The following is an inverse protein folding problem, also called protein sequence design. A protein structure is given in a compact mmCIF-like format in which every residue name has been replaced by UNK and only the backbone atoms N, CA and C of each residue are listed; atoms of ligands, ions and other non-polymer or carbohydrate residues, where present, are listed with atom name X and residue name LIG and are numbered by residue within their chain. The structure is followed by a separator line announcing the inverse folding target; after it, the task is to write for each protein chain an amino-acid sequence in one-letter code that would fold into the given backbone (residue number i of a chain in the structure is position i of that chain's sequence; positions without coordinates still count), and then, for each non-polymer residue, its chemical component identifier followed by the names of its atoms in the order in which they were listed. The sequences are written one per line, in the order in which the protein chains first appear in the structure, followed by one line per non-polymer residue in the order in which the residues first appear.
data_IF_695722823968
#
_entry.id   IF_695722823968
#
_cell.length_a   1.000
_cell.length_b   1.000
_cell.length_c   1.000
_cell.angle_alpha   90.00
_cell.angle_beta   90.00
_cell.angle_gamma   90.00
#
_symmetry.space_group_name_H-M   'P 1'
#
loop_
_entity.id
_entity.type
_entity.pdbx_description
1 polymer ?
#
# COMPACT_ATOMS: atom_id res chain seq x y z
N UNK A 1 -11.09 -9.83 -17.40
CA UNK A 1 -9.98 -10.56 -17.54
C UNK A 1 -9.96 -11.29 -15.55
N UNK A 2 -10.70 -12.04 -15.58
CA UNK A 2 -10.95 -12.47 -14.03
C UNK A 2 -9.32 -13.06 -13.26
N UNK A 3 -8.57 -11.76 -13.09
CA UNK A 3 -7.39 -12.66 -12.11
C UNK A 3 -8.10 -13.21 -10.58
N UNK A 4 -7.77 -14.53 -10.86
CA UNK A 4 -7.75 -15.19 -9.59
C UNK A 4 -7.06 -14.54 -8.38
N UNK A 5 -8.17 -14.77 -6.85
CA UNK A 5 -7.73 -14.10 -5.75
C UNK A 5 -6.28 -14.53 -6.03
N UNK A 6 -6.06 -15.48 -5.69
CA UNK A 6 -4.28 -16.45 -5.53
C UNK A 6 -3.32 -15.27 -5.87
N UNK A 7 -3.72 -14.91 -6.93
CA UNK A 7 -2.80 -13.84 -7.52
C UNK A 7 -2.09 -12.79 -7.17
N UNK A 8 -3.37 -12.03 -6.25
CA UNK A 8 -3.26 -10.97 -5.88
C UNK A 8 -2.26 -11.18 -4.78
N UNK A 9 -2.67 -12.12 -3.66
CA UNK A 9 -1.61 -12.67 -2.97
C UNK A 9 -0.08 -13.12 -3.01
N UNK A 10 0.10 -13.74 -4.18
CA UNK A 10 1.38 -14.01 -4.88
C UNK A 10 2.26 -12.73 -5.46
N UNK A 11 1.16 -11.76 -5.69
CA UNK A 11 2.15 -10.15 -5.96
C UNK A 11 2.35 -9.36 -4.64
N UNK A 12 1.74 -9.91 -3.52
CA UNK A 12 1.82 -9.31 -2.47
C UNK A 12 3.23 -9.71 -1.89
N UNK A 13 3.27 -11.45 -1.67
CA UNK A 13 4.31 -11.95 -1.69
C UNK A 13 5.15 -11.90 -2.15
N UNK A 14 5.62 -11.72 -3.64
CA UNK A 14 6.72 -11.30 -4.17
C UNK A 14 7.16 -9.96 -3.58
N UNK A 15 6.26 -8.88 -3.64
CA UNK A 15 6.59 -7.82 -2.96
C UNK A 15 7.32 -7.76 -1.54
N UNK A 16 6.65 -8.30 -0.83
CA UNK A 16 7.30 -8.45 0.54
C UNK A 16 8.49 -9.58 0.52
N UNK A 17 9.12 -10.46 -0.28
CA UNK A 17 10.12 -11.14 -0.44
C UNK A 17 11.33 -10.02 -0.77
N UNK A 18 10.93 -8.79 -1.81
CA UNK A 18 11.67 -7.78 -2.11
C UNK A 18 11.82 -6.76 -1.26
N UNK A 19 10.84 -6.49 -0.21
CA UNK A 19 10.92 -5.67 0.82
C UNK A 19 12.03 -6.45 1.93
N UNK A 20 11.95 -7.74 1.69
CA UNK A 20 12.81 -8.43 2.88
C UNK A 20 14.46 -8.29 2.21
N UNK A 21 14.60 -8.45 1.38
CA UNK A 21 15.70 -8.51 0.62
C UNK A 21 16.21 -7.39 0.61
N UNK A 22 15.44 -6.18 0.40
CA UNK A 22 16.15 -4.88 0.63
C UNK A 22 16.25 -4.34 2.12
N UNK A 23 15.76 -4.91 3.21
CA UNK A 23 16.48 -4.75 4.31
C UNK A 23 15.10 -3.82 4.81
N UNK A 24 14.39 -3.93 3.96
CA UNK A 24 13.02 -2.63 4.64
C UNK A 24 12.44 -3.94 5.70
N UNK A 25 11.18 -2.96 6.61
CA UNK A 25 11.14 -3.38 7.57
C UNK A 25 9.35 -3.29 7.04
N UNK A 26 8.82 -2.28 6.67
CA UNK A 26 7.65 -2.27 6.16
C UNK A 26 7.79 -1.54 4.56
N UNK A 27 6.66 -1.35 3.82
CA UNK A 27 6.42 -0.75 2.89
C UNK A 27 5.03 -0.39 3.03
N UNK A 28 4.97 1.14 2.78
CA UNK A 28 3.98 1.86 2.19
C UNK A 28 3.83 2.19 0.93
N UNK A 29 2.44 1.70 0.06
CA UNK A 29 2.28 1.96 -1.22
C UNK A 29 0.83 2.59 -1.66
N UNK A 30 1.41 4.09 -2.30
CA UNK A 30 0.45 5.17 -2.19
C UNK A 30 0.23 4.85 -4.05
N UNK A 31 -1.03 5.18 -4.38
CA UNK A 31 -1.67 5.71 -5.57
C UNK A 31 -3.10 6.21 -5.00
N UNK A 32 -3.72 6.98 -6.39
CA UNK A 32 -4.88 7.71 -6.61
C UNK A 32 -5.75 7.23 -7.84
N UNK A 33 -6.90 8.16 -7.12
CA UNK A 33 -7.85 7.79 -8.48
C UNK A 33 -7.04 7.81 -9.63
N UNK A 34 -6.63 8.80 -10.16
CA UNK A 34 -5.92 8.61 -11.64
C UNK A 34 -4.93 7.60 -11.87
N UNK A 35 -4.24 7.43 -10.69
CA UNK A 35 -2.85 6.84 -10.79
C UNK A 35 -2.64 5.33 -9.90
N UNK A 36 -4.04 5.14 -10.27
CA UNK A 36 -4.53 3.74 -9.04
C UNK A 36 -3.98 2.12 -9.35
N UNK A 37 -2.35 2.29 -9.98
CA UNK A 37 -1.64 1.21 -10.87
C UNK A 37 -1.23 0.44 -9.72
N UNK A 38 -0.36 0.67 -9.08
CA UNK A 38 -0.06 0.30 -7.85
C UNK A 38 -0.60 -0.70 -6.90
N UNK A 39 -1.85 0.23 -6.39
CA UNK A 39 -2.71 -0.07 -5.70
C UNK A 39 -3.78 -0.98 -6.01
N UNK A 40 -4.75 -0.79 -7.29
CA UNK A 40 -5.25 -1.55 -8.40
C UNK A 40 -4.03 -3.32 -8.90
N UNK A 41 -2.71 -3.60 -8.70
CA UNK A 41 -1.77 -4.18 -8.97
C UNK A 41 -1.95 -5.06 -7.71
N UNK A 42 -2.03 -4.84 -6.45
CA UNK A 42 -1.89 -5.78 -5.39
C UNK A 42 -3.79 -5.60 -5.10
N UNK A 43 -4.47 -5.16 -5.15
CA UNK A 43 -5.56 -5.59 -4.47
C UNK A 43 -6.57 -6.14 -5.10
N UNK A 44 -6.34 -5.37 -6.84
CA UNK A 44 -7.36 -5.83 -7.73
C UNK A 44 -8.94 -4.79 -7.78
N UNK A 45 -8.73 -4.07 -6.96
CA UNK A 45 -9.74 -2.76 -6.60
C UNK A 45 -8.57 -1.62 -7.93
N UNK A 46 -10.01 -1.05 -8.77
CA UNK A 46 -10.06 0.13 -9.50
C UNK A 46 -11.02 0.97 -9.04
N UNK A 47 -10.68 2.22 -8.08
CA UNK A 47 -11.21 3.51 -7.14
C UNK A 47 -12.13 4.39 -8.20
N UNK A 48 -13.23 4.43 -7.49
CA UNK A 48 -14.45 5.18 -8.07
C UNK A 48 -13.68 6.46 -7.81
N UNK A 49 -13.99 7.45 -9.06
CA UNK A 49 -13.93 8.87 -8.88
C UNK A 49 -15.07 9.15 -8.60
N UNK A 50 -15.28 9.75 -7.62
CA UNK A 50 -15.89 10.48 -7.14
C UNK A 50 -15.32 11.85 -6.97
N UNK A 51 -16.45 13.01 -6.34
CA UNK A 51 -16.21 14.27 -6.27
C UNK A 51 -15.34 14.32 -5.35
N UNK A 52 -14.38 13.80 -4.35
CA UNK A 52 -13.40 13.85 -3.08
C UNK A 52 -12.41 13.21 -3.93
N UNK A 53 -10.98 13.60 -3.72
CA UNK A 53 -10.15 12.78 -3.88
C UNK A 53 -9.92 11.82 -3.21
N UNK A 54 -9.26 10.51 -3.41
CA UNK A 54 -9.80 9.00 -3.59
C UNK A 54 -8.31 8.69 -3.32
N UNK A 55 -7.36 8.86 -1.81
CA UNK A 55 -6.24 8.34 -2.02
C UNK A 55 -6.29 6.76 -1.74
N UNK A 56 -5.39 6.13 -1.95
CA UNK A 56 -4.89 4.75 -1.13
C UNK A 56 -3.71 4.27 -1.04
N UNK A 57 -3.79 3.88 0.55
CA UNK A 57 -2.11 3.33 0.77
C UNK A 57 -2.69 1.42 0.89
N UNK A 58 -1.28 1.02 0.44
CA UNK A 58 -1.70 -0.75 0.97
C UNK A 58 0.00 -0.28 1.57
N UNK A 59 -0.62 -1.03 2.91
CA UNK A 59 0.60 -1.02 3.85
C UNK A 59 1.25 -2.34 4.40
N UNK A 60 2.26 -2.89 4.20
CA UNK A 60 2.87 -4.20 4.14
C UNK A 60 3.61 -3.94 5.57
N UNK A 61 3.78 -4.49 6.76
CA UNK A 61 4.39 -4.57 7.63
C UNK A 61 5.10 -5.69 7.99
N UNK A 62 6.27 -6.09 7.94
CA UNK A 62 6.87 -7.09 8.01
C UNK A 62 5.76 -8.26 7.59
N UNK A 63 5.37 -9.46 8.36
CA UNK A 63 4.28 -10.95 7.84
C UNK A 63 3.39 -10.46 8.47
N UNK A 64 2.97 -9.11 8.71
CA UNK A 64 1.55 -9.02 9.23
C UNK A 64 0.56 -8.98 7.15
N UNK A 65 -0.72 -8.89 8.13
CA UNK A 65 -1.40 -9.08 6.81
C UNK A 65 -1.50 -7.68 6.44
N UNK A 66 -1.69 -7.46 4.80
CA UNK A 66 -1.64 -6.47 4.00
C UNK A 66 -2.90 -5.38 4.93
N UNK A 67 -3.27 -4.09 5.33
CA UNK A 67 -3.78 -3.22 5.31
C UNK A 67 -3.67 -2.36 4.37
N UNK A 68 -4.90 -1.85 4.08
CA UNK A 68 -5.77 -0.71 2.90
C UNK A 68 -6.60 0.29 2.85
N UNK A 69 -5.41 1.43 3.49
CA UNK A 69 -6.73 3.02 3.51
C UNK A 69 -6.95 3.08 2.72
N UNK A 70 -8.22 3.57 2.33
CA UNK A 70 -9.08 4.40 1.02
C UNK A 70 -9.75 5.47 1.50
N UNK A 71 -9.75 6.42 0.58
CA UNK A 71 -11.14 7.38 0.46
C UNK A 71 -12.78 6.62 0.90
N UNK A 72 -12.95 7.39 2.09
CA UNK A 72 -14.29 6.19 2.60
C UNK A 72 -14.78 6.14 1.67
N UNK A 73 -15.79 6.58 0.40
CA UNK A 73 -16.63 6.01 -0.34
C UNK A 73 -15.81 4.37 -1.16
N UNK A 74 -14.47 4.34 -1.10
CA UNK A 74 -14.36 3.81 -1.83
C UNK A 74 -13.18 2.36 -1.13
N UNK A 75 -13.17 2.57 0.04
CA UNK A 75 -13.07 1.80 1.50
C UNK A 75 -14.36 1.22 1.59
N UNK A 76 -15.44 1.56 1.78
CA UNK A 76 -16.86 0.68 1.40
C UNK A 76 -17.40 -0.18 0.17
N UNK A 77 -17.01 0.32 -0.45
CA UNK A 77 -17.03 -0.42 -1.65
C UNK A 77 -16.16 -1.74 -1.61
N UNK A 78 -14.93 -1.20 -1.59
CA UNK A 78 -13.82 -1.83 -1.47
C UNK A 78 -13.66 -3.30 -0.80
N UNK A 79 -14.55 -3.25 0.25
CA UNK A 79 -14.52 -4.30 1.19
C UNK A 79 -14.85 -5.45 1.09
N UNK A 80 -15.77 -5.72 0.40
CA UNK A 80 -16.58 -6.79 -0.18
C UNK A 80 -15.89 -7.65 -1.62
N UNK A 81 -14.83 -6.66 -2.02
CA UNK A 81 -14.06 -6.70 -3.22
C UNK A 81 -12.95 -7.11 -3.41
N UNK A 82 -12.07 -6.96 -2.48
CA UNK A 82 -10.51 -7.10 -2.55
C UNK A 82 -10.31 -8.40 -1.55
N UNK A 83 -9.59 -8.81 -1.78
CA UNK A 83 -9.02 -9.95 -1.18
C UNK A 83 -7.89 -9.98 0.27
N UNK A 84 -7.86 -8.54 0.42
CA UNK A 84 -7.30 -7.75 1.94
C UNK A 84 -8.34 -7.78 2.81
N UNK A 85 -8.54 -8.54 3.88
CA UNK A 85 -9.58 -7.85 4.99
C UNK A 85 -9.66 -7.09 5.66
N UNK A 86 -8.57 -6.10 6.00
CA UNK A 86 -7.87 -4.66 6.42
C UNK A 86 -8.46 -3.93 5.92
N UNK A 87 -10.01 -3.47 5.53
CA UNK A 87 -10.17 -1.92 4.56
C UNK A 87 -10.66 -0.88 5.45
N UNK A 88 -10.24 0.08 5.54
CA UNK A 88 -10.52 1.33 6.32
C UNK A 88 -10.28 2.76 5.88
N UNK A 89 -10.73 3.61 5.56
CA UNK A 89 -11.32 4.71 5.53
C UNK A 89 -9.76 5.53 6.06
N UNK A 90 -9.39 6.26 4.98
CA UNK A 90 -8.25 7.22 5.61
C UNK A 90 -8.63 8.91 6.12
N UNK A 91 -10.11 8.95 6.40
CA UNK A 91 -10.30 10.01 6.79
C UNK A 91 -9.60 10.67 8.72
N UNK A 92 -8.88 9.63 9.15
CA UNK A 92 -8.02 9.47 10.51
C UNK A 92 -7.32 8.79 10.60
N UNK A 93 -5.85 9.23 9.81
CA UNK A 93 -4.94 8.59 9.83
C UNK A 93 -3.91 8.50 11.33
N UNK A 94 -4.28 9.64 11.84
CA UNK A 94 -3.35 9.81 13.18
C UNK A 94 -4.21 8.33 14.12
N UNK A 95 -5.08 8.22 13.99
CA UNK A 95 -5.41 7.46 15.19
C UNK A 95 -5.36 5.83 14.01
N UNK A 96 -5.49 5.58 13.07
CA UNK A 96 -5.36 4.39 12.43
C UNK A 96 -3.60 4.37 12.22
N UNK A 97 -2.68 4.68 12.06
CA UNK A 97 -1.49 4.54 11.46
C UNK A 97 -0.89 4.09 13.01
N UNK A 98 -1.05 4.23 13.90
CA UNK A 98 -0.01 3.63 14.87
C UNK A 98 -0.70 2.26 15.38
N UNK A 99 -2.14 2.05 15.15
CA UNK A 99 -2.25 0.65 15.07
C UNK A 99 -1.42 -0.38 13.86
N UNK A 100 -1.36 0.60 12.67
CA UNK A 100 -0.93 -0.64 11.58
C UNK A 100 0.68 -0.69 12.37
N UNK A 101 1.18 0.26 12.43
CA UNK A 101 2.84 0.17 12.95
C UNK A 101 2.90 -0.18 14.26
N UNK A 102 2.45 -0.59 14.78
CA UNK A 102 2.68 -1.34 16.45
C UNK A 102 3.38 -1.96 16.78
N UNK A 103 4.22 -2.75 15.79
CA UNK A 103 5.17 -3.67 15.71
C UNK A 103 6.24 -3.15 15.49
N UNK A 104 6.66 -2.02 15.04
CA UNK A 104 7.42 -0.89 14.56
C UNK A 104 7.75 0.01 15.14
N UNK A 105 6.49 0.89 14.89
CA UNK A 105 6.87 2.80 15.34
C UNK A 105 7.50 2.75 16.91
N UNK A 106 8.52 2.33 17.91
CA UNK A 106 9.15 2.60 18.18
C UNK A 106 10.51 2.03 17.94
N UNK A 107 10.49 1.14 17.45
CA UNK A 107 12.05 0.95 16.95
C UNK A 107 12.82 1.90 15.56
N UNK A 108 13.91 1.57 15.66
CA UNK A 108 14.47 1.88 14.27
C UNK A 108 14.13 0.87 13.51
N UNK A 109 13.47 1.48 12.39
CA UNK A 109 12.78 0.44 11.27
C UNK A 109 13.45 1.50 10.07
N UNK A 110 13.48 0.41 8.78
CA UNK A 110 13.67 1.12 7.28
C UNK A 110 12.12 0.93 6.91
N UNK A 111 11.77 1.79 6.19
CA UNK A 111 10.20 1.89 5.67
C UNK A 111 10.35 2.43 4.10
N UNK A 112 10.14 1.55 3.58
CA UNK A 112 10.06 1.74 2.08
C UNK A 112 8.78 2.34 1.75
N UNK A 113 9.00 3.69 0.58
CA UNK A 113 7.45 4.26 0.19
C UNK A 113 7.86 4.05 -1.32
N UNK A 114 6.81 3.92 -1.88
CA UNK A 114 6.09 3.68 -2.97
C UNK A 114 5.29 4.68 -3.61
N UNK A 115 5.06 5.53 -4.56
CA UNK A 115 4.18 6.47 -4.94
C UNK A 115 5.19 7.69 -4.63
N UNK A 116 6.22 7.64 -4.80
CA UNK A 116 7.22 9.11 -4.12
C UNK A 116 6.58 10.37 -5.07
N UNK A 117 6.44 10.50 -6.76
CA UNK A 117 5.71 11.47 -7.77
C UNK A 117 4.70 11.88 -7.12
N UNK A 118 3.74 11.30 -6.64
CA UNK A 118 2.20 11.12 -5.92
C UNK A 118 1.69 11.53 -4.58
N UNK A 119 2.63 10.67 -3.69
CA UNK A 119 1.96 10.91 -1.77
C UNK A 119 2.44 12.13 -1.80
N UNK A 120 1.18 12.84 -1.64
CA UNK A 120 0.48 14.10 -0.29
C UNK A 120 1.90 14.41 0.18
N UNK A 121 2.48 15.42 0.58
CA UNK A 121 3.12 15.43 1.83
C UNK A 121 2.59 15.37 3.16
N UNK A 122 1.45 16.22 3.39
CA UNK A 122 0.25 15.84 4.64
C UNK A 122 0.29 14.86 5.07
N UNK A 123 -0.28 13.95 4.46
CA UNK A 123 0.28 12.02 4.39
C UNK A 123 1.34 11.62 4.64
N UNK A 124 2.29 11.97 3.89
CA UNK A 124 3.63 11.87 4.01
C UNK A 124 4.11 11.83 5.71
N UNK A 125 4.01 13.03 6.26
CA UNK A 125 4.09 13.83 7.58
C UNK A 125 3.08 13.03 8.63
N UNK A 126 2.37 12.71 7.81
CA UNK A 126 1.31 11.47 8.99
C UNK A 126 2.38 10.90 9.75
N UNK A 127 2.64 9.36 8.44
CA UNK A 127 3.07 8.51 8.51
C UNK A 127 4.62 8.74 9.21
N UNK A 128 5.56 9.72 8.69
CA UNK A 128 6.97 9.90 9.61
C UNK A 128 6.88 10.19 10.83
N UNK A 129 5.48 11.16 11.33
CA UNK A 129 5.43 11.24 12.49
C UNK A 129 5.10 10.24 13.49
N UNK A 130 4.22 9.11 12.95
CA UNK A 130 4.02 7.89 13.59
C UNK A 130 5.53 7.40 13.60
N UNK A 131 5.87 7.25 12.99
CA UNK A 131 7.55 6.31 12.50
C UNK A 131 8.61 7.11 13.01
N UNK A 132 8.49 8.03 14.15
CA UNK A 132 9.34 9.00 14.24
C UNK A 132 11.28 8.65 14.43
N UNK A 133 11.22 7.41 13.96
CA UNK A 133 12.53 6.49 14.69
C UNK A 133 13.15 6.24 13.65
N UNK A 134 12.17 5.84 12.84
CA UNK A 134 12.11 5.20 11.09
C UNK A 134 12.82 6.23 9.93
N UNK A 135 13.68 4.97 9.11
CA UNK A 135 14.27 6.05 8.23
C UNK A 135 13.10 5.17 6.63
N UNK A 136 13.32 6.28 5.95
CA UNK A 136 12.57 6.15 4.62
C UNK A 136 13.22 6.20 3.72
N UNK A 137 12.93 5.15 2.29
CA UNK A 137 13.89 4.63 1.18
C UNK A 137 12.24 5.44 -0.05
N UNK A 138 12.35 5.62 -0.28
CA UNK A 138 11.92 5.38 -1.39
C UNK A 138 12.38 4.50 -2.90
N UNK A 139 11.44 3.97 -2.91
CA UNK A 139 11.52 2.54 -3.65
C UNK A 139 10.96 1.94 -4.62
N UNK A 140 10.70 2.80 -5.73
CA UNK A 140 9.46 2.35 -6.27
C UNK A 140 9.79 1.37 -7.85
N UNK A 141 10.98 1.60 -7.73
CA UNK A 141 11.41 -0.20 -8.88
C UNK A 141 11.00 -1.03 -8.51
N UNK A 142 10.88 -1.03 -6.82
CA UNK A 142 10.10 -2.89 -6.61
C UNK A 142 8.51 -3.00 -6.87
N UNK A 143 8.02 -2.36 -7.34
CA UNK A 143 6.72 -2.34 -7.87
C UNK A 143 7.06 -2.31 -9.39
N UNK A 144 7.75 -1.31 -9.73
CA UNK A 144 7.77 -1.32 -11.65
C UNK A 144 7.71 -2.45 -11.82
N UNK A 145 9.29 -3.08 -11.51
CA UNK A 145 9.76 -4.21 -11.95
C UNK A 145 8.75 -5.64 -11.93
N UNK A 146 7.95 -5.94 -11.07
CA UNK A 146 6.83 -6.61 -10.69
C UNK A 146 5.89 -6.84 -11.72
N UNK A 147 5.39 -5.36 -11.82
CA UNK A 147 4.67 -4.97 -12.61
C UNK A 147 5.06 -5.20 -14.31
N UNK A 148 6.05 -5.08 -14.70
CA UNK A 148 7.34 -5.35 -16.32
C UNK A 148 7.15 -6.79 -16.09
N UNK A 149 6.97 -7.78 -15.02
CA UNK A 149 7.25 -9.16 -15.53
C UNK A 149 6.25 -10.06 -15.53
N UNK A 150 5.14 -9.19 -14.47
CA UNK A 150 3.68 -9.99 -15.01
C UNK A 150 2.83 -9.33 -16.57
N UNK A 151 3.63 -8.35 -17.16
CA UNK A 151 2.78 -8.19 -18.30
C UNK A 151 3.37 -8.74 -19.52
N UNK A 152 4.54 -9.44 -19.52
CA UNK A 152 5.10 -10.74 -20.36
C UNK A 152 4.56 -11.81 -20.36
N UNK A 153 4.28 -12.32 -19.27
CA UNK A 153 3.41 -13.53 -19.15
C UNK A 153 2.02 -13.62 -19.61
N UNK A 154 1.22 -12.10 -19.92
CA UNK A 154 -0.04 -11.84 -20.31
C UNK A 154 -0.57 -11.56 -21.57
N UNK A 155 0.17 -12.13 -22.43
CA UNK A 155 0.37 -11.35 -23.83
C UNK A 155 -0.15 -12.92 -25.06
#
# INVERSE_FOLDING_TARGET
MNIKLNEFQKRTENLRNKMFQEGLDALVIYSDEYRSGNSTYLTGYKPINVIEESPQLVIIVGNNNPVVLMGRLNAYAARDLVWIEDVRGIHQPQKDLPNIFSSIKNKKSKIGVIGQNILPVSLFNSIANTLSKSVFVFCDNLIIDERKINKIFFR
#
